data_IF_978454309798
#
_entry.id   IF_978454309798
#
_cell.length_a   1.000
_cell.length_b   1.000
_cell.length_c   1.000
_cell.angle_alpha   90.00
_cell.angle_beta   90.00
_cell.angle_gamma   90.00
#
_symmetry.space_group_name_H-M   'P 1'
#
loop_
_entity.id
_entity.type
_entity.pdbx_description
1 polymer ?
#
# COMPACT_ATOMS: atom_id res chain seq x y z
N UNK A 1 -57.17 8.74 -27.82
CA UNK A 1 -56.97 8.95 -26.68
C UNK A 1 -56.65 7.88 -25.93
N UNK A 2 -55.36 7.90 -25.11
CA UNK A 2 -54.74 7.39 -23.78
C UNK A 2 -53.98 6.07 -24.39
N UNK A 3 -53.25 5.78 -24.01
CA UNK A 3 -51.95 6.67 -23.20
C UNK A 3 -51.21 5.22 -22.68
N UNK A 4 -49.96 5.42 -22.97
CA UNK A 4 -48.84 4.88 -21.86
C UNK A 4 -48.48 3.57 -22.05
N UNK A 5 -47.35 3.09 -22.24
CA UNK A 5 -45.73 2.70 -21.79
C UNK A 5 -45.93 1.49 -20.46
N UNK A 6 -45.29 0.91 -20.81
CA UNK A 6 -44.72 0.06 -19.45
C UNK A 6 -44.04 -0.85 -20.14
N UNK A 7 -42.59 -0.93 -20.37
CA UNK A 7 -41.63 -1.27 -19.41
C UNK A 7 -41.07 -2.44 -18.89
N UNK A 8 -40.68 -3.19 -19.91
CA UNK A 8 -39.76 -4.25 -19.40
C UNK A 8 -38.75 -5.04 -20.06
N UNK A 9 -37.73 -3.81 -19.98
CA UNK A 9 -36.08 -3.59 -20.65
C UNK A 9 -35.36 -5.17 -19.99
N UNK A 10 -35.69 -6.23 -21.55
CA UNK A 10 -34.74 -6.84 -21.44
C UNK A 10 -33.35 -6.35 -21.59
N UNK A 11 -32.95 -5.85 -20.50
CA UNK A 11 -31.08 -6.09 -20.15
C UNK A 11 -30.61 -7.17 -20.19
N UNK A 12 -30.37 -8.02 -21.07
CA UNK A 12 -30.21 -9.23 -20.98
C UNK A 12 -28.33 -8.52 -20.11
N UNK A 13 -28.84 -9.18 -18.96
CA UNK A 13 -27.88 -9.41 -17.50
C UNK A 13 -26.68 -9.39 -18.25
N UNK A 14 -25.74 -9.02 -18.65
CA UNK A 14 -23.98 -9.07 -18.67
C UNK A 14 -24.01 -9.82 -17.96
N UNK A 15 -23.34 -10.79 -17.12
CA UNK A 15 -22.97 -11.42 -16.17
C UNK A 15 -21.37 -11.55 -17.06
N UNK A 16 -20.76 -10.74 -16.90
CA UNK A 16 -19.67 -10.82 -17.23
C UNK A 16 -19.28 -11.43 -16.36
N UNK A 17 -18.76 -12.64 -15.98
CA UNK A 17 -17.25 -13.21 -15.10
C UNK A 17 -16.56 -12.95 -15.44
N UNK A 18 -15.72 -11.57 -14.77
CA UNK A 18 -14.54 -11.49 -14.34
C UNK A 18 -13.75 -12.52 -13.46
N UNK A 19 -13.78 -13.43 -14.22
CA UNK A 19 -12.66 -14.62 -13.38
C UNK A 19 -11.42 -13.54 -13.64
N UNK A 20 -10.71 -13.38 -12.68
CA UNK A 20 -9.20 -12.56 -12.44
C UNK A 20 -8.44 -13.30 -13.58
N UNK A 21 -8.02 -12.19 -14.29
CA UNK A 21 -6.89 -12.77 -14.74
C UNK A 21 -5.46 -13.08 -14.01
N UNK A 22 -4.65 -14.22 -14.01
CA UNK A 22 -3.96 -13.79 -13.28
C UNK A 22 -3.08 -13.46 -14.44
N UNK A 23 -2.77 -12.57 -13.98
CA UNK A 23 -1.82 -11.84 -14.94
C UNK A 23 -0.22 -12.22 -15.07
N UNK A 24 0.47 -13.06 -16.43
CA UNK A 24 1.30 -13.78 -16.22
C UNK A 24 2.28 -12.64 -16.72
N UNK A 25 3.65 -12.60 -15.61
CA UNK A 25 4.62 -12.49 -15.80
C UNK A 25 5.34 -11.78 -17.37
N UNK A 26 5.45 -10.54 -16.89
CA UNK A 26 6.74 -10.68 -17.85
C UNK A 26 7.85 -11.12 -17.64
N UNK A 27 8.36 -12.17 -18.28
CA UNK A 27 10.19 -12.62 -18.45
C UNK A 27 10.53 -12.20 -19.33
N UNK A 28 11.24 -11.33 -18.84
CA UNK A 28 12.18 -10.03 -19.82
C UNK A 28 12.26 -8.90 -18.99
N UNK A 29 13.34 -7.65 -19.17
CA UNK A 29 13.77 -6.89 -18.45
C UNK A 29 12.44 -5.70 -18.59
N UNK A 30 11.27 -5.71 -17.23
CA UNK A 30 10.53 -4.86 -17.27
C UNK A 30 10.30 -3.54 -17.38
N UNK A 31 10.09 -2.71 -18.12
CA UNK A 31 10.65 -1.19 -18.20
C UNK A 31 9.10 -0.51 -18.44
N UNK A 32 8.71 0.54 -17.72
CA UNK A 32 7.68 0.97 -18.02
C UNK A 32 7.92 2.44 -18.36
N UNK A 33 7.91 2.53 -19.64
CA UNK A 33 7.37 4.08 -20.22
C UNK A 33 6.82 5.23 -19.65
N UNK A 34 5.94 4.72 -19.17
CA UNK A 34 4.76 5.67 -18.96
C UNK A 34 4.21 4.97 -17.66
N UNK A 35 3.18 5.66 -16.64
CA UNK A 35 2.56 5.19 -15.33
C UNK A 35 1.48 3.86 -16.22
N UNK A 36 1.86 2.74 -15.25
CA UNK A 36 0.94 1.55 -15.75
C UNK A 36 0.32 1.38 -14.14
N UNK A 37 -0.94 0.97 -14.50
CA UNK A 37 -2.23 0.22 -13.57
C UNK A 37 -2.08 -1.43 -12.96
N UNK A 38 -1.67 -1.61 -12.01
CA UNK A 38 -1.92 -3.47 -11.81
C UNK A 38 -3.24 -2.97 -10.73
N UNK A 39 -3.85 -4.23 -10.22
CA UNK A 39 -4.62 -4.00 -9.18
C UNK A 39 -4.41 -5.37 -8.72
N UNK A 40 -3.51 -5.29 -6.92
CA UNK A 40 -3.59 -5.80 -5.57
C UNK A 40 -4.43 -5.82 -4.44
N UNK A 41 -5.16 -6.81 -4.04
CA UNK A 41 -5.88 -6.99 -2.82
C UNK A 41 -6.98 -5.98 -3.26
N UNK A 42 -7.44 -6.02 -4.49
CA UNK A 42 -9.12 -5.78 -5.15
C UNK A 42 -8.75 -4.03 -4.99
N UNK A 43 -7.66 -3.35 -5.10
CA UNK A 43 -7.16 -2.05 -4.74
C UNK A 43 -6.52 -1.74 -6.25
N UNK A 44 -6.56 -0.45 -6.60
CA UNK A 44 -5.46 -0.15 -7.65
C UNK A 44 -4.36 0.58 -6.99
N UNK A 45 -3.39 0.08 -8.04
CA UNK A 45 -2.15 0.84 -7.51
C UNK A 45 -1.72 1.13 -9.22
N UNK A 46 -0.28 2.35 -9.07
CA UNK A 46 0.10 3.08 -9.99
C UNK A 46 1.72 2.61 -10.18
N UNK A 47 2.60 1.70 -10.99
CA UNK A 47 3.68 1.65 -11.55
C UNK A 47 4.23 2.84 -11.69
N UNK A 48 5.16 3.97 -11.24
CA UNK A 48 5.35 5.01 -11.70
C UNK A 48 6.23 4.93 -13.17
N UNK A 49 5.76 6.12 -14.11
CA UNK A 49 7.01 5.97 -15.29
C UNK A 49 8.58 5.84 -14.96
N UNK A 50 8.85 5.22 -15.96
CA UNK A 50 10.26 5.62 -15.51
C UNK A 50 11.10 4.43 -14.47
N UNK A 51 9.99 3.19 -14.27
CA UNK A 51 10.33 1.88 -13.41
C UNK A 51 10.70 1.01 -13.91
N UNK A 52 12.01 0.09 -13.57
CA UNK A 52 12.44 -1.06 -13.92
C UNK A 52 13.05 -2.15 -12.85
N UNK A 53 12.65 -3.30 -13.69
CA UNK A 53 13.17 -4.62 -13.06
C UNK A 53 13.53 -5.74 -14.05
N UNK A 54 14.17 -6.30 -13.25
CA UNK A 54 14.20 -7.53 -14.51
C UNK A 54 13.25 -8.22 -14.59
N UNK A 55 12.03 -8.71 -13.71
CA UNK A 55 10.95 -9.16 -14.16
C UNK A 55 9.83 -9.05 -12.96
N UNK A 56 8.74 -8.92 -13.54
CA UNK A 56 7.75 -8.66 -12.56
C UNK A 56 6.72 -9.71 -12.55
N UNK A 57 6.18 -9.91 -11.27
CA UNK A 57 4.99 -11.30 -11.32
C UNK A 57 4.26 -10.47 -10.04
N UNK A 58 2.72 -10.96 -10.38
CA UNK A 58 1.66 -10.68 -9.55
C UNK A 58 1.10 -12.25 -8.93
N UNK A 59 0.37 -12.10 -7.87
CA UNK A 59 -0.11 -13.71 -7.58
C UNK A 59 -0.96 -13.26 -6.56
N UNK A 60 -1.98 -13.17 -6.61
CA UNK A 60 -3.57 -12.40 -5.78
C UNK A 60 -2.97 -11.30 -5.48
N UNK A 61 -2.59 -11.23 -4.32
CA UNK A 61 -2.02 -10.24 -3.32
C UNK A 61 -0.94 -9.25 -3.25
N UNK A 62 -0.16 -10.13 -4.06
CA UNK A 62 1.34 -9.71 -3.70
C UNK A 62 1.88 -9.60 -5.18
N UNK A 63 3.22 -8.48 -4.74
CA UNK A 63 3.64 -8.20 -6.17
C UNK A 63 5.37 -8.82 -6.01
N UNK A 64 5.57 -9.31 -6.65
CA UNK A 64 6.89 -10.06 -6.53
C UNK A 64 8.35 -9.67 -7.77
N UNK A 65 9.21 -8.91 -7.65
CA UNK A 65 10.06 -7.93 -8.53
C UNK A 65 11.58 -8.65 -8.07
N UNK A 66 11.75 -8.76 -9.18
CA UNK A 66 13.41 -9.77 -9.33
C UNK A 66 14.13 -8.19 -10.00
N UNK A 67 14.70 -7.59 -9.25
CA UNK A 67 16.18 -6.63 -9.47
C UNK A 67 17.69 -6.65 -9.43
N UNK A 68 17.81 -6.20 -10.80
CA UNK A 68 19.33 -6.21 -10.83
C UNK A 68 19.93 -4.62 -9.95
N UNK A 69 21.04 -4.95 -10.05
CA UNK A 69 22.15 -3.56 -9.75
C UNK A 69 21.76 -2.29 -10.44
N UNK A 70 21.78 -1.09 -9.80
CA UNK A 70 21.10 0.09 -10.45
C UNK A 70 19.80 0.28 -10.77
N UNK A 71 18.95 -0.74 -10.60
CA UNK A 71 17.38 -0.64 -11.23
C UNK A 71 16.76 -0.17 -10.03
N UNK A 72 15.13 0.97 -10.08
CA UNK A 72 14.52 1.63 -9.39
C UNK A 72 12.82 1.23 -9.82
N UNK A 73 12.20 0.69 -8.79
CA UNK A 73 11.21 0.58 -9.13
C UNK A 73 10.18 1.74 -8.15
N UNK A 74 8.82 2.12 -8.22
CA UNK A 74 7.98 3.08 -7.63
C UNK A 74 6.73 2.50 -7.82
N UNK A 75 6.10 2.33 -7.09
CA UNK A 75 4.81 1.53 -6.27
C UNK A 75 4.07 2.79 -5.62
N UNK A 76 2.84 3.31 -6.15
CA UNK A 76 2.16 3.77 -4.90
C UNK A 76 0.29 4.06 -5.48
N UNK A 77 -0.07 3.81 -4.15
CA UNK A 77 -1.32 3.45 -4.55
C UNK A 77 -2.48 5.52 -3.91
N UNK A 78 -3.25 5.36 -4.18
CA UNK A 78 -4.43 6.53 -4.40
C UNK A 78 -5.00 6.44 -2.69
N UNK A 79 -5.32 4.82 -2.82
CA UNK A 79 -6.15 4.66 -1.46
C UNK A 79 -5.38 4.44 -0.05
N UNK A 80 -3.83 4.91 -0.05
CA UNK A 80 -3.07 5.04 0.45
C UNK A 80 -3.24 3.98 1.03
N UNK A 81 -2.57 2.29 0.65
CA UNK A 81 -2.34 1.37 0.76
C UNK A 81 -0.91 0.78 1.81
N UNK A 82 -0.67 0.65 2.95
CA UNK A 82 0.18 0.10 3.67
C UNK A 82 1.20 -0.78 2.67
N UNK A 83 2.58 -0.65 2.05
CA UNK A 83 3.06 -1.93 1.21
C UNK A 83 4.10 -2.61 1.87
N UNK A 84 3.23 -3.25 3.05
CA UNK A 84 4.88 -4.27 3.46
C UNK A 84 5.78 -5.33 2.50
N UNK A 85 6.93 -4.95 2.71
CA UNK A 85 7.90 -5.63 1.43
C UNK A 85 9.24 -6.52 2.27
N UNK A 86 9.26 -7.72 1.39
CA UNK A 86 10.47 -8.49 2.27
C UNK A 86 12.06 -7.67 2.48
N UNK A 87 12.02 -6.61 1.25
CA UNK A 87 13.45 -6.10 1.52
C UNK A 87 13.72 -4.69 2.60
N UNK A 88 12.97 -4.60 3.23
CA UNK A 88 12.75 -3.65 4.11
C UNK A 88 12.92 -2.16 3.41
N UNK A 89 12.08 -2.09 2.52
CA UNK A 89 12.60 -0.39 1.49
C UNK A 89 11.55 0.23 2.87
N UNK A 90 11.87 1.92 2.56
CA UNK A 90 10.95 2.64 3.59
C UNK A 90 9.83 2.76 2.36
N UNK A 91 8.78 2.96 2.88
CA UNK A 91 7.32 3.10 2.31
C UNK A 91 6.89 4.64 2.76
N UNK A 92 6.41 5.21 2.16
CA UNK A 92 5.86 7.27 2.52
C UNK A 92 4.26 6.79 2.67
N UNK A 93 3.62 7.93 3.50
CA UNK A 93 2.34 8.14 3.66
C UNK A 93 1.86 9.38 3.45
N UNK A 94 1.40 10.17 2.09
CA UNK A 94 1.01 11.40 2.42
C UNK A 94 -0.44 11.09 2.88
N UNK A 95 -1.32 12.44 2.82
CA UNK A 95 -2.63 12.79 2.95
C UNK A 95 -3.80 12.51 1.52
N UNK A 96 -2.94 11.90 0.43
CA UNK A 96 -3.47 11.56 -0.92
C UNK A 96 -3.02 10.37 -1.38
N UNK A 97 -1.95 9.63 -1.11
CA UNK A 97 -1.18 8.68 -1.33
C UNK A 97 -0.07 7.96 -0.68
N UNK A 98 -0.14 6.31 -0.64
CA UNK A 98 1.26 5.93 0.02
C UNK A 98 2.06 5.74 -1.18
N UNK A 99 3.62 5.57 -1.00
CA UNK A 99 4.43 5.62 -2.01
C UNK A 99 5.59 4.65 -1.66
N UNK A 100 6.40 3.76 -1.91
CA UNK A 100 6.88 2.55 -2.07
C UNK A 100 7.75 2.76 -3.39
N UNK A 101 9.26 3.09 -2.71
CA UNK A 101 10.57 3.06 -3.63
C UNK A 101 11.85 1.82 -3.43
N UNK A 102 12.15 0.92 -4.46
CA UNK A 102 12.68 0.33 -4.44
C UNK A 102 13.65 0.28 -5.10
N UNK A 103 14.92 0.57 -4.47
CA UNK A 103 16.50 0.99 -5.62
C UNK A 103 17.53 0.08 -4.91
N UNK A 104 18.01 -0.52 -6.31
CA UNK A 104 18.68 -1.61 -5.65
C UNK A 104 20.36 -0.90 -6.00
N UNK A 105 21.41 -0.68 -4.93
CA UNK A 105 22.52 0.19 -5.16
C UNK A 105 23.30 -0.70 -6.49
N UNK A 106 24.10 0.01 -6.94
CA UNK A 106 25.15 -0.25 -8.02
C UNK A 106 25.94 -1.14 -7.50
N UNK A 107 26.21 -1.97 -7.89
CA UNK A 107 27.27 -3.34 -7.24
C UNK A 107 26.75 -4.03 -6.34
N UNK A 108 25.55 -4.23 -6.06
CA UNK A 108 24.77 -5.46 -5.21
C UNK A 108 24.66 -6.46 -5.88
N UNK A 109 24.30 -7.36 -5.47
CA UNK A 109 23.68 -8.52 -5.91
C UNK A 109 22.37 -8.71 -6.76
N UNK A 110 21.46 -9.24 -7.52
CA UNK A 110 19.93 -9.38 -7.57
C UNK A 110 19.53 -9.57 -6.72
N UNK A 111 18.15 -8.94 -6.36
CA UNK A 111 17.62 -9.11 -5.38
C UNK A 111 16.00 -9.35 -5.84
N UNK A 112 15.34 -9.96 -4.89
CA UNK A 112 13.78 -10.55 -5.23
C UNK A 112 13.29 -9.55 -4.21
N UNK A 113 12.07 -8.85 -4.73
CA UNK A 113 11.28 -8.09 -3.74
C UNK A 113 10.25 -8.64 -3.33
N UNK A 114 9.22 -8.94 -2.83
CA UNK A 114 7.93 -9.01 -2.24
C UNK A 114 7.46 -8.30 -1.96
N UNK A 115 6.13 -7.26 -2.53
CA UNK A 115 5.48 -6.22 -1.91
C UNK A 115 4.04 -6.90 -1.55
N UNK A 116 3.26 -7.06 -0.41
CA UNK A 116 2.64 -7.29 0.48
C UNK A 116 1.62 -6.19 0.61
N UNK A 117 0.49 -5.21 0.01
CA UNK A 117 0.01 -4.14 0.75
C UNK A 117 -1.15 -4.99 1.22
N UNK A 118 -1.53 -4.39 2.84
CA UNK A 118 -1.87 -4.72 3.79
C UNK A 118 -2.39 -3.23 4.81
N UNK A 119 -3.69 -3.10 4.99
CA UNK A 119 -4.41 -2.22 5.67
C UNK A 119 -3.99 -1.00 5.23
N UNK A 120 -4.79 0.60 5.92
CA UNK A 120 -4.39 1.44 5.27
C UNK A 120 -3.91 2.32 6.21
N UNK A 121 -3.15 3.30 5.11
CA UNK A 121 -1.41 3.77 5.87
C UNK A 121 -2.09 5.06 5.56
N UNK A 122 -1.97 5.31 6.82
CA UNK A 122 -1.97 7.05 7.86
C UNK A 122 -0.87 7.81 7.63
N UNK A 123 -0.62 8.96 7.74
CA UNK A 123 0.55 9.96 7.73
C UNK A 123 1.85 9.41 8.86
N UNK A 124 1.03 8.81 9.75
CA UNK A 124 2.06 8.19 11.01
C UNK A 124 2.87 7.11 10.86
N UNK A 125 2.31 6.25 9.41
CA UNK A 125 3.04 5.25 9.16
C UNK A 125 4.28 5.78 8.26
N UNK A 126 5.60 5.57 8.58
CA UNK A 126 6.58 5.59 7.86
C UNK A 126 7.68 4.44 8.36
N UNK A 127 7.68 3.62 7.06
CA UNK A 127 8.70 2.57 7.86
C UNK A 127 10.65 2.59 7.54
N UNK A 128 10.84 2.95 9.20
CA UNK A 128 12.29 3.01 9.03
C UNK A 128 13.03 1.76 8.60
N UNK A 129 13.58 1.62 7.44
CA UNK A 129 14.60 0.96 7.16
C UNK A 129 15.86 1.68 6.36
N UNK A 130 16.91 1.59 6.52
CA UNK A 130 17.88 2.12 6.79
C UNK A 130 18.89 2.67 5.22
N UNK A 131 19.64 3.60 5.10
CA UNK A 131 20.68 3.40 3.93
C UNK A 131 20.50 4.51 2.92
N UNK A 132 20.96 5.73 2.74
CA UNK A 132 20.95 7.05 1.75
C UNK A 132 20.81 8.38 2.58
N UNK A 133 22.33 8.83 2.51
CA UNK A 133 22.64 9.93 3.33
C UNK A 133 22.35 11.00 1.99
N UNK A 134 21.15 12.09 1.84
CA UNK A 134 21.42 13.04 0.96
C UNK A 134 20.50 14.14 1.49
N UNK A 135 21.02 15.52 1.79
CA UNK A 135 20.89 16.44 2.43
C UNK A 135 19.34 17.22 2.48
N UNK A 136 19.02 17.66 3.37
CA UNK A 136 19.27 19.21 3.46
C UNK A 136 17.86 20.12 2.98
N UNK A 137 17.58 20.59 4.14
CA UNK A 137 16.25 22.49 4.14
C UNK A 137 15.21 21.65 4.58
N UNK A 138 14.67 21.68 5.88
CA UNK A 138 13.75 23.26 6.42
C UNK A 138 12.68 23.23 5.30
N UNK A 139 11.80 23.87 6.18
CA UNK A 139 11.74 24.11 7.76
C UNK A 139 10.28 24.81 7.48
N UNK A 140 8.83 24.46 8.67
CA UNK A 140 7.82 25.68 8.31
C UNK A 140 6.69 24.89 9.30
N UNK A 141 6.24 24.69 10.33
CA UNK A 141 6.01 24.44 11.46
C UNK A 141 4.13 23.92 11.95
N UNK A 142 3.96 23.37 12.25
CA UNK A 142 2.61 24.01 13.50
C UNK A 142 2.83 22.86 14.09
N UNK A 143 2.54 23.49 15.51
CA UNK A 143 2.78 22.30 17.11
C UNK A 143 1.34 22.01 16.68
N UNK A 144 1.40 20.78 16.81
CA UNK A 144 0.22 19.78 17.24
C UNK A 144 0.02 19.57 18.73
N UNK A 145 -0.58 19.61 19.56
CA UNK A 145 -0.32 19.42 21.13
C UNK A 145 -0.55 18.27 21.24
N UNK A 146 0.27 17.60 22.50
CA UNK A 146 0.03 16.30 22.67
C UNK A 146 -1.21 16.08 23.22
N UNK A 147 -1.92 14.84 23.76
CA UNK A 147 -2.99 14.62 24.48
C UNK A 147 -2.35 14.37 25.47
N UNK A 148 -2.51 15.05 26.50
CA UNK A 148 -2.54 14.59 28.07
C UNK A 148 -2.96 13.78 28.41
N UNK A 149 -2.55 12.52 29.14
CA UNK A 149 -3.04 11.56 29.30
C UNK A 149 -3.71 11.60 30.73
N UNK A 150 -4.95 11.81 31.19
CA UNK A 150 -5.69 11.78 32.38
C UNK A 150 -5.22 10.68 33.35
N UNK A 151 -4.57 10.71 34.50
CA UNK A 151 -4.11 9.79 35.21
C UNK A 151 -5.55 9.25 35.87
N UNK A 152 -5.27 7.87 35.12
CA UNK A 152 -6.57 6.60 36.01
C UNK A 152 -6.55 7.07 37.71
N UNK A 153 -7.43 6.96 38.05
CA UNK A 153 -7.54 6.94 39.55
C UNK A 153 -8.06 5.28 39.87
N UNK A 154 -6.74 4.50 40.58
CA UNK A 154 -7.16 2.99 40.98
C UNK A 154 -8.34 3.33 42.24
N UNK A 155 -9.39 2.19 41.99
CA UNK A 155 -10.38 2.65 43.08
C UNK A 155 -9.56 1.79 44.07
N UNK A 156 -10.18 2.15 45.39
CA UNK A 156 -9.25 1.14 46.52
C UNK A 156 -10.39 0.41 46.88
N UNK A 157 -9.82 -0.66 47.38
CA UNK A 157 -10.34 -1.96 47.90
C UNK A 157 -10.77 -1.65 49.51
N UNK A 158 -12.23 -1.54 49.72
CA UNK A 158 -12.57 -1.34 51.14
C UNK A 158 -13.05 -2.83 51.18
N UNK A 159 -12.52 -3.31 52.72
CA UNK A 159 -12.27 -4.31 53.14
C UNK A 159 -13.90 -5.10 53.69
N UNK A 160 -13.75 -6.16 53.48
CA UNK A 160 -15.18 -7.46 53.66
C UNK A 160 -15.74 -7.27 54.82
N UNK A 161 -17.21 -7.29 55.15
CA UNK A 161 -18.11 -7.43 56.15
C UNK A 161 -18.63 -8.61 56.04
N UNK A 162 -18.74 -9.58 57.08
CA UNK A 162 -18.91 -10.87 57.46
C UNK A 162 -20.52 -10.46 58.14
N UNK A 163 -21.86 -11.22 57.27
CA UNK A 163 -22.20 -11.59 58.31
C UNK A 163 -23.10 -13.26 57.47
N UNK A 164 -23.68 -14.01 58.42
CA UNK A 164 -23.89 -15.27 58.64
C UNK A 164 -25.67 -15.61 58.03
N UNK A 165 -25.45 -16.97 57.42
CA UNK A 165 -26.78 -17.95 57.59
C UNK A 165 -27.34 -17.73 58.79
#
# INVERSE_FOLDING_TARGET
>A
MKKILLSTTVCLSLILLSAGVPDALAVGNAYFPQNTTLTLDGSNYTIVQSSNADQISTSGDTLTLLMSAGQEFVLTSADRRVMTNSGNYSYSCSSSQSSLTVNIPVGSSQTTVTVTPKGDCTTSNVSGGGGGTSGGGGGGGSASATPTTTPSVTPSASPVGSTRA
#
